data_IF_630565866968
#
_entry.id   IF_630565866968
#
_cell.length_a   1.000
_cell.length_b   1.000
_cell.length_c   1.000
_cell.angle_alpha   90.00
_cell.angle_beta   90.00
_cell.angle_gamma   90.00
#
_symmetry.space_group_name_H-M   'P 1'
#
loop_
_entity.id
_entity.type
_entity.pdbx_description
1 polymer ?
#
# COMPACT_ATOMS: atom_id res chain seq x y z
N UNK A 1 -3.66 14.10 -3.88
CA UNK A 1 -2.43 13.26 -4.09
C UNK A 1 -3.51 12.08 -5.07
N UNK A 2 -3.12 12.01 -6.53
CA UNK A 2 -3.90 10.69 -7.09
C UNK A 2 -3.35 9.39 -6.94
N UNK A 3 -2.43 9.09 -6.01
CA UNK A 3 -2.07 8.00 -5.73
C UNK A 3 -2.72 7.40 -4.41
N UNK A 4 -3.21 6.13 -4.11
CA UNK A 4 -4.07 5.96 -3.33
C UNK A 4 -2.78 4.61 -2.68
N UNK A 5 -2.60 4.21 -1.48
CA UNK A 5 -2.12 3.19 -1.01
C UNK A 5 -3.08 2.69 -0.11
N UNK A 6 -3.41 1.07 -0.42
CA UNK A 6 -3.79 0.29 0.23
C UNK A 6 -3.00 -0.57 1.18
N UNK A 7 -2.02 -0.80 1.85
CA UNK A 7 -1.40 -1.15 2.00
C UNK A 7 -1.73 -1.83 3.77
N UNK A 8 -2.56 -1.05 4.65
CA UNK A 8 -3.38 -1.33 5.61
C UNK A 8 -4.59 -2.62 4.96
N UNK A 9 -5.32 -2.49 4.07
CA UNK A 9 -6.09 -3.54 3.29
C UNK A 9 -5.38 -4.65 3.02
N UNK A 10 -4.27 -4.11 2.46
CA UNK A 10 -3.63 -5.77 2.40
C UNK A 10 -2.66 -6.54 3.06
N UNK A 11 -2.34 -5.84 4.21
CA UNK A 11 -2.13 -5.93 5.69
C UNK A 11 -3.10 -6.93 6.24
N UNK A 12 -4.43 -6.31 6.05
CA UNK A 12 -5.79 -6.79 6.89
C UNK A 12 -6.26 -8.36 6.08
N UNK A 13 -5.99 -8.58 5.18
CA UNK A 13 -6.12 -9.45 4.09
C UNK A 13 -5.09 -10.75 4.36
N UNK A 14 -4.10 -10.04 4.87
CA UNK A 14 -2.80 -11.30 5.20
C UNK A 14 -2.78 -11.77 6.39
N UNK A 15 -3.50 -11.42 7.68
CA UNK A 15 -3.80 -10.70 9.10
C UNK A 15 -2.19 -10.44 9.63
N UNK A 16 -1.45 -9.54 8.54
CA UNK A 16 0.13 -9.37 8.89
C UNK A 16 0.19 -7.78 10.47
N UNK A 17 1.02 -7.83 11.01
CA UNK A 17 0.74 -7.00 11.77
C UNK A 17 1.95 -6.11 11.14
N UNK A 18 1.87 -4.28 11.65
CA UNK A 18 2.50 -3.06 11.40
C UNK A 18 4.21 -3.53 11.76
N UNK A 19 4.31 -4.24 12.93
CA UNK A 19 5.08 -4.69 13.80
C UNK A 19 6.15 -5.58 12.68
N UNK A 20 5.37 -6.89 12.53
CA UNK A 20 6.20 -7.83 12.09
C UNK A 20 6.58 -7.11 10.64
N UNK A 21 5.59 -6.85 9.70
CA UNK A 21 6.10 -6.53 8.58
C UNK A 21 7.22 -5.65 8.49
N UNK A 22 7.50 -4.32 9.15
CA UNK A 22 8.44 -3.93 9.34
C UNK A 22 9.93 -4.57 9.65
N UNK A 23 9.59 -5.33 10.53
CA UNK A 23 11.34 -6.10 10.61
C UNK A 23 11.41 -7.02 9.84
N UNK A 24 10.43 -7.97 8.92
CA UNK A 24 10.27 -8.51 8.17
C UNK A 24 10.92 -8.02 6.71
N UNK A 25 11.07 -6.29 6.38
CA UNK A 25 11.67 -6.31 5.50
C UNK A 25 12.54 -4.83 5.46
N UNK A 26 12.53 -5.04 6.98
CA UNK A 26 14.10 -4.12 7.32
C UNK A 26 14.25 -2.29 7.33
N UNK A 27 12.46 -2.21 7.68
CA UNK A 27 12.25 -0.59 7.91
C UNK A 27 11.77 -0.35 9.30
N UNK A 28 11.96 0.94 9.77
CA UNK A 28 11.13 1.02 11.01
C UNK A 28 9.66 1.28 10.98
N UNK A 29 8.80 1.10 11.75
CA UNK A 29 7.25 0.90 11.84
C UNK A 29 7.24 2.73 11.79
N UNK A 30 7.51 3.69 12.00
CA UNK A 30 7.43 4.90 11.19
C UNK A 30 7.46 4.67 10.24
N UNK A 31 8.73 4.65 9.27
CA UNK A 31 8.47 4.69 7.88
C UNK A 31 7.68 3.75 7.38
N UNK A 32 7.15 2.78 8.18
CA UNK A 32 5.72 1.91 7.14
C UNK A 32 4.74 2.76 7.99
N UNK A 33 4.42 2.86 8.16
CA UNK A 33 3.13 4.02 9.39
C UNK A 33 2.98 4.82 8.11
N UNK A 34 3.95 5.81 7.77
CA UNK A 34 3.83 7.10 6.51
C UNK A 34 3.37 6.39 5.33
N UNK A 35 3.52 5.39 5.14
CA UNK A 35 3.51 4.38 3.46
C UNK A 35 1.73 4.46 3.86
N UNK A 36 1.62 3.00 5.07
CA UNK A 36 0.63 2.76 5.21
C UNK A 36 -0.85 3.90 5.35
N UNK A 37 -0.17 5.61 5.56
CA UNK A 37 -1.50 5.99 5.98
C UNK A 37 -1.52 6.65 4.72
N UNK A 38 -0.68 6.77 3.01
CA UNK A 38 -0.77 7.68 2.39
C UNK A 38 0.10 8.53 2.95
N UNK A 39 0.71 9.20 3.26
CA UNK A 39 1.37 10.29 3.24
C UNK A 39 2.90 10.12 3.05
N UNK A 40 3.57 9.03 2.45
CA UNK A 40 4.57 8.75 1.80
C UNK A 40 4.51 9.74 0.59
N UNK A 41 5.93 10.60 0.04
CA UNK A 41 6.15 10.79 -0.97
C UNK A 41 6.54 10.30 -2.60
N UNK A 42 7.44 9.46 -1.67
CA UNK A 42 8.07 8.38 -2.63
C UNK A 42 8.12 7.02 -1.78
N UNK A 43 8.41 5.88 -2.69
CA UNK A 43 8.40 4.52 -2.24
C UNK A 43 9.82 3.64 -3.16
N UNK A 44 10.80 3.40 -2.23
CA UNK A 44 11.88 2.79 -3.37
C UNK A 44 10.93 1.32 -4.07
N UNK A 45 11.90 0.73 -5.28
CA UNK A 45 11.40 -0.28 -5.63
C UNK A 45 11.95 -1.82 -4.61
N UNK A 46 12.84 -1.64 -4.21
CA UNK A 46 13.45 -2.22 -3.16
C UNK A 46 12.09 -2.91 -1.79
N UNK A 47 12.08 -1.34 -1.57
CA UNK A 47 10.59 -1.59 -0.42
C UNK A 47 9.51 -2.28 -0.77
N UNK A 48 8.88 -1.59 -2.08
CA UNK A 48 7.72 -2.53 -2.58
C UNK A 48 7.78 -3.04 -3.23
N UNK A 49 9.06 -4.29 -3.81
CA UNK A 49 9.21 -6.00 -3.88
C UNK A 49 9.18 -6.50 -2.10
N UNK A 50 9.69 -6.05 -1.50
CA UNK A 50 9.93 -6.89 -0.31
C UNK A 50 8.87 -6.62 0.76
N UNK A 51 7.69 -5.76 0.37
CA UNK A 51 6.32 -5.84 0.41
C UNK A 51 5.62 -6.93 0.06
N UNK A 52 5.67 -7.08 -1.47
CA UNK A 52 5.26 -7.54 -2.27
C UNK A 52 5.48 -8.92 -2.15
N UNK A 53 6.99 -9.69 -1.60
CA UNK A 53 7.15 -10.85 -1.59
C UNK A 53 6.86 -11.29 -0.28
N UNK A 54 6.89 -10.34 0.56
CA UNK A 54 6.28 -10.82 2.56
C UNK A 54 4.53 -11.14 2.64
N UNK A 55 3.54 -10.15 1.83
CA UNK A 55 2.17 -10.01 1.55
C UNK A 55 1.78 -11.16 0.88
N UNK A 56 2.37 -11.69 -0.26
CA UNK A 56 2.25 -12.84 -1.43
C UNK A 56 1.44 -11.37 -2.09
N UNK A 57 1.59 -10.51 -2.58
CA UNK A 57 0.64 -9.90 -3.34
C UNK A 57 1.61 -8.83 -4.25
N UNK A 58 0.92 -8.37 -5.54
CA UNK A 58 1.20 -7.45 -6.56
C UNK A 58 1.38 -6.18 -6.34
N UNK A 59 2.02 -5.32 -6.51
CA UNK A 59 2.05 -3.59 -6.78
C UNK A 59 0.81 -3.03 -6.64
N UNK A 60 0.22 -3.84 -7.03
CA UNK A 60 -0.95 -3.02 -8.15
C UNK A 60 -2.29 -2.81 -6.56
N UNK A 61 -2.22 -4.32 -5.62
CA UNK A 61 -2.90 -4.57 -4.68
C UNK A 61 -2.49 -3.10 -3.48
N UNK A 62 -1.26 -2.59 -3.58
CA UNK A 62 -0.38 -1.50 -2.96
C UNK A 62 -1.00 -0.13 -3.40
N UNK A 63 -0.77 0.08 -4.89
CA UNK A 63 -0.52 1.06 -4.79
C UNK A 63 -1.75 1.32 -6.16
N UNK A 64 -2.37 2.11 -6.18
CA UNK A 64 -3.52 2.52 -7.17
C UNK A 64 -3.43 3.92 -7.66
N UNK A 65 -3.87 4.01 -8.69
CA UNK A 65 -3.76 5.44 -9.29
C UNK A 65 -5.63 5.62 -9.44
N UNK A 66 -6.10 6.83 -8.83
CA UNK A 66 -7.65 7.21 -9.06
C UNK A 66 -7.23 8.46 -9.32
N UNK A 67 -7.42 8.57 -10.81
CA UNK A 67 -7.72 10.01 -11.54
C UNK A 67 -9.48 10.04 -11.29
N UNK A 68 -9.81 11.56 -11.35
CA UNK A 68 -11.10 12.28 -11.21
C UNK A 68 -12.16 11.64 -11.86
N UNK A 69 -11.94 11.61 -13.33
CA UNK A 69 -12.46 10.92 -13.99
C UNK A 69 -12.99 8.85 -13.66
N UNK A 70 -12.32 8.39 -13.25
CA UNK A 70 -12.68 7.08 -12.54
C UNK A 70 -13.47 6.99 -11.91
N UNK A 71 -13.70 8.20 -10.59
CA UNK A 71 -14.61 8.24 -9.63
C UNK A 71 -15.72 8.63 -10.47
N UNK A 72 -16.57 8.81 -11.70
CA UNK A 72 -17.06 9.44 -12.05
C UNK A 72 -17.82 7.88 -12.54
N UNK A 73 -17.27 7.24 -13.01
CA UNK A 73 -17.99 5.83 -13.77
C UNK A 73 -17.54 4.82 -12.72
N UNK A 74 -17.18 4.95 -11.63
CA UNK A 74 -17.66 3.86 -10.33
C UNK A 74 -19.02 4.25 -10.15
N UNK A 75 -19.16 5.37 -9.85
CA UNK A 75 -20.42 5.76 -9.26
C UNK A 75 -22.00 5.84 -10.48
N UNK A 76 -21.63 5.43 -11.57
CA UNK A 76 -22.86 5.06 -12.21
C UNK A 76 -23.13 3.88 -12.16
N UNK A 77 -22.41 2.98 -11.67
CA UNK A 77 -22.51 1.37 -11.61
C UNK A 77 -22.73 0.77 -10.36
N UNK A 78 -23.15 1.94 -9.22
CA UNK A 78 -24.01 1.48 -7.87
C UNK A 78 -25.29 2.08 -8.14
#
# INVERSE_FOLDING_TARGET
>A
MSIIVNLDVMMAKRKCRLKELAEAIGITEANLSILKNGKAKAIRFSTLEAICSYLNCQPGDIIEYQNDNDNLLIKEVG
#
